data_IF_247347923242
#
_entry.id   IF_247347923242
#
_cell.length_a   1.000
_cell.length_b   1.000
_cell.length_c   1.000
_cell.angle_alpha   90.00
_cell.angle_beta   90.00
_cell.angle_gamma   90.00
#
_symmetry.space_group_name_H-M   'P 1'
#
loop_
_entity.id
_entity.type
_entity.pdbx_description
1 polymer ?
#
# COMPACT_ATOMS: atom_id res chain seq x y z
N UNK A 1 0.08 -0.63 -3.49
CA UNK A 1 0.04 -0.45 -4.96
C UNK A 1 -0.56 1.20 -5.25
N UNK A 2 0.75 2.07 -6.11
CA UNK A 2 0.49 3.42 -6.17
C UNK A 2 -0.31 4.11 -7.06
N UNK A 3 -0.78 5.20 -5.94
CA UNK A 3 -2.18 5.67 -6.93
C UNK A 3 -2.16 6.53 -8.68
N UNK A 4 -1.17 6.69 -8.83
CA UNK A 4 -0.43 6.88 -10.08
C UNK A 4 -0.95 5.39 -11.29
N UNK A 5 -0.65 4.50 -10.41
CA UNK A 5 -0.77 3.39 -11.61
C UNK A 5 -2.41 3.24 -11.66
N UNK A 6 -3.25 4.14 -11.12
CA UNK A 6 -5.24 3.91 -11.77
C UNK A 6 -5.53 4.20 -13.09
N UNK A 7 -4.41 4.90 -13.77
CA UNK A 7 -4.69 5.31 -15.05
C UNK A 7 -3.28 4.24 -16.06
N UNK A 8 -2.55 3.34 -15.65
CA UNK A 8 -1.73 2.42 -16.54
C UNK A 8 -2.93 1.45 -16.87
N UNK A 9 -2.07 1.34 -18.45
CA UNK A 9 -2.52 0.14 -19.01
C UNK A 9 -2.43 -0.96 -18.64
N UNK A 10 -1.14 -1.05 -17.87
CA UNK A 10 -0.78 -2.18 -16.94
C UNK A 10 -1.60 -2.87 -15.90
N UNK A 11 -2.45 -1.67 -15.76
CA UNK A 11 -3.64 -1.93 -14.34
C UNK A 11 -3.83 -3.37 -14.29
N UNK A 12 -4.49 -3.89 -15.21
CA UNK A 12 -5.65 -5.50 -15.46
C UNK A 12 -4.39 -6.15 -15.11
N UNK A 13 -3.54 -6.40 -16.12
CA UNK A 13 -2.33 -7.28 -15.66
C UNK A 13 -1.73 -7.71 -14.81
N UNK A 14 -1.33 -6.12 -14.12
CA UNK A 14 -0.82 -6.22 -12.60
C UNK A 14 -1.94 -7.28 -11.71
N UNK A 15 -3.17 -6.95 -11.63
CA UNK A 15 -3.95 -7.43 -11.09
C UNK A 15 -3.89 -9.08 -11.45
N UNK A 16 -4.02 -9.78 -12.35
CA UNK A 16 -3.91 -10.88 -12.71
C UNK A 16 -2.71 -11.58 -11.49
N UNK A 17 -1.99 -10.89 -12.35
CA UNK A 17 -0.43 -11.46 -11.17
C UNK A 17 -0.47 -11.48 -9.70
N UNK A 18 -1.03 -10.31 -9.46
CA UNK A 18 -1.44 -9.92 -7.98
C UNK A 18 -1.95 -11.25 -7.34
N UNK A 19 -3.36 -11.53 -8.14
CA UNK A 19 -3.94 -12.57 -7.88
C UNK A 19 -4.03 -14.32 -7.88
N UNK A 20 -2.41 -15.06 -8.09
CA UNK A 20 -1.35 -15.49 -7.98
C UNK A 20 -0.68 -15.81 -6.65
N UNK A 21 -0.69 -14.34 -6.29
CA UNK A 21 0.38 -14.04 -4.68
C UNK A 21 -0.61 -14.79 -3.47
N UNK A 22 0.12 -15.55 -2.61
CA UNK A 22 -1.10 -16.38 -1.77
C UNK A 22 -0.92 -15.27 -0.24
N UNK A 23 -1.48 -15.14 0.52
CA UNK A 23 -1.78 -14.27 1.79
C UNK A 23 -1.17 -12.85 1.48
N UNK A 24 -1.60 -12.41 0.18
CA UNK A 24 -1.62 -10.72 0.04
C UNK A 24 -2.52 -9.97 0.54
N UNK A 25 -2.06 -8.88 0.88
CA UNK A 25 -2.93 -7.78 1.06
C UNK A 25 -2.46 -6.56 0.21
N UNK A 26 -3.64 -5.71 -0.65
CA UNK A 26 -3.12 -4.63 -1.36
C UNK A 26 -3.61 -3.28 -0.51
N UNK A 27 -2.68 -2.73 -0.19
CA UNK A 27 -2.96 -1.16 -0.04
C UNK A 27 -3.07 -0.29 -1.19
N UNK A 28 -4.60 0.50 -1.69
CA UNK A 28 -4.15 1.50 -2.85
C UNK A 28 -3.99 2.60 -2.31
N UNK A 29 -3.43 2.99 -3.44
CA UNK A 29 -3.07 4.47 -3.04
C UNK A 29 -4.19 5.64 -3.86
N UNK A 30 -4.18 6.87 -3.03
CA UNK A 30 -5.21 7.48 -3.44
C UNK A 30 -6.08 8.20 -4.84
N UNK A 31 -4.70 7.39 -6.30
CA UNK A 31 -5.00 7.62 -7.54
C UNK A 31 -5.91 9.28 -7.29
N UNK A 32 -6.57 9.27 -8.59
CA UNK A 32 -7.23 10.54 -9.00
C UNK A 32 -8.52 10.62 -8.52
N UNK A 33 -8.73 9.77 -7.26
CA UNK A 33 -9.72 10.23 -6.38
C UNK A 33 -9.02 11.14 -4.94
N UNK A 34 -7.62 11.44 -4.75
CA UNK A 34 -7.01 11.72 -3.77
C UNK A 34 -6.33 13.05 -4.21
N UNK A 35 -6.39 13.02 -6.03
CA UNK A 35 -5.85 14.13 -6.72
C UNK A 35 -7.06 15.30 -6.51
N UNK A 36 -8.32 14.54 -6.36
CA UNK A 36 -9.89 15.56 -6.28
C UNK A 36 -9.59 16.42 -5.01
N UNK A 37 -9.31 15.23 -3.70
CA UNK A 37 -8.93 16.34 -2.61
C UNK A 37 -8.09 17.27 -2.73
N UNK A 38 -6.89 17.00 -3.32
CA UNK A 38 -6.32 18.32 -3.38
C UNK A 38 -6.44 19.31 -3.82
N UNK A 39 -6.85 19.23 -4.89
CA UNK A 39 -8.01 20.45 -5.59
C UNK A 39 -9.21 21.03 -4.80
N UNK A 40 -9.57 20.46 -4.22
CA UNK A 40 -10.81 20.69 -3.20
C UNK A 40 -10.24 21.80 -2.12
N UNK A 41 -8.72 21.27 -1.22
CA UNK A 41 -8.75 21.84 -0.05
C UNK A 41 -7.50 22.96 -1.09
N UNK A 42 -6.85 22.65 -2.08
CA UNK A 42 -6.61 24.44 -2.26
C UNK A 42 -7.67 25.25 -3.07
N UNK A 43 -9.10 24.88 -2.84
CA UNK A 43 -10.13 25.83 -3.69
C UNK A 43 -10.72 26.42 -2.02
N UNK A 44 -10.99 25.47 -1.63
CA UNK A 44 -11.96 25.81 -0.70
C UNK A 44 -11.15 25.84 1.27
N UNK A 45 -9.95 25.75 0.98
CA UNK A 45 -8.95 26.10 2.56
C UNK A 45 -9.32 25.03 3.50
N UNK A 46 -9.79 23.74 3.68
CA UNK A 46 -10.24 23.12 4.97
C UNK A 46 -8.62 22.40 5.39
N UNK A 47 -8.58 22.09 6.30
CA UNK A 47 -7.21 22.10 6.87
C UNK A 47 -6.74 20.36 6.95
N UNK A 48 -5.82 20.11 7.24
CA UNK A 48 -4.64 19.08 6.88
C UNK A 48 -5.65 17.70 7.31
N UNK A 49 -6.11 17.93 8.76
CA UNK A 49 -6.54 16.82 9.28
C UNK A 49 -7.98 16.03 8.64
N UNK A 50 -8.99 17.18 8.06
CA UNK A 50 -10.16 17.15 7.15
C UNK A 50 -9.47 16.19 5.54
N UNK A 51 -8.41 17.14 4.88
CA UNK A 51 -7.97 16.28 3.90
C UNK A 51 -7.72 15.18 4.19
N UNK A 52 -6.89 14.56 5.14
CA UNK A 52 -6.52 13.65 5.22
C UNK A 52 -7.38 12.33 5.63
N UNK A 53 -8.57 12.75 6.55
CA UNK A 53 -9.97 11.65 6.37
C UNK A 53 -10.04 11.45 4.67
N UNK A 54 -10.60 12.77 3.50
CA UNK A 54 -10.65 12.91 2.53
C UNK A 54 -9.67 11.66 1.61
N UNK A 55 -9.07 11.94 2.11
CA UNK A 55 -7.69 11.41 0.91
C UNK A 55 -7.81 9.44 1.47
N UNK A 56 -8.22 9.06 2.95
CA UNK A 56 -8.28 7.38 3.28
C UNK A 56 -9.29 7.36 2.55
N UNK A 57 -10.53 7.97 2.52
CA UNK A 57 -12.00 7.82 1.61
C UNK A 57 -11.67 7.40 0.31
N UNK A 58 -10.26 8.63 -0.29
CA UNK A 58 -10.48 8.73 -1.53
C UNK A 58 -9.33 7.21 -1.91
N UNK A 59 -8.39 6.60 -1.31
CA UNK A 59 -8.22 5.29 -1.08
C UNK A 59 -8.71 4.03 -0.84
N UNK A 60 -10.15 4.32 -0.27
CA UNK A 60 -11.21 3.21 -0.01
C UNK A 60 -11.83 2.80 -1.13
N UNK A 61 -11.63 4.30 -2.04
CA UNK A 61 -12.92 4.26 -3.44
C UNK A 61 -11.38 3.94 -4.17
N UNK A 62 -10.44 3.97 -4.28
CA UNK A 62 -9.81 3.08 -5.03
C UNK A 62 -9.83 1.48 -5.29
N UNK A 63 -9.43 1.18 -3.91
CA UNK A 63 -9.64 -0.24 -3.27
C UNK A 63 -10.82 -0.79 -4.11
N UNK A 64 -12.00 -0.02 -4.05
CA UNK A 64 -13.08 -1.06 -4.00
C UNK A 64 -13.32 -1.15 -5.70
N UNK A 65 -12.30 -0.21 -6.50
CA UNK A 65 -12.22 -0.10 -7.68
C UNK A 65 -11.93 -1.29 -8.38
N UNK A 66 -10.43 -1.32 -7.77
CA UNK A 66 -9.28 -2.83 -7.83
C UNK A 66 -10.05 -3.89 -7.22
N UNK A 67 -10.79 -4.66 -5.99
CA UNK A 67 -11.69 -5.50 -5.71
C UNK A 67 -12.48 -5.97 -6.39
N UNK A 68 -13.09 -4.77 -7.29
CA UNK A 68 -14.38 -4.96 -8.27
C UNK A 68 -13.58 -5.74 -9.76
N UNK A 69 -12.01 -4.77 -9.74
CA UNK A 69 -12.25 -5.72 -11.24
C UNK A 69 -11.02 -7.02 -11.40
N UNK A 70 -10.70 -7.36 -10.53
CA UNK A 70 -9.82 -7.88 -10.19
C UNK A 70 -10.87 -9.57 -9.24
N UNK A 71 -11.83 -9.04 -8.77
CA UNK A 71 -12.94 -10.15 -8.10
C UNK A 71 -12.21 -10.59 -6.74
N UNK A 72 -11.31 -9.30 -6.44
CA UNK A 72 -11.00 -9.98 -4.67
C UNK A 72 -11.77 -9.15 -4.26
N UNK A 73 -11.86 -9.84 -2.56
CA UNK A 73 -12.31 -9.72 -1.31
C UNK A 73 -11.97 -7.75 -0.93
N UNK A 74 -12.53 -7.60 0.06
CA UNK A 74 -12.39 -6.11 0.66
C UNK A 74 -12.71 -6.12 2.00
N UNK A 75 -11.85 -5.50 2.72
CA UNK A 75 -12.48 -5.53 4.44
C UNK A 75 -11.66 -3.59 4.75
N UNK A 76 -12.95 -3.20 5.49
CA UNK A 76 -12.76 -2.22 5.77
C UNK A 76 -12.36 -1.61 7.23
N UNK A 77 -11.29 -0.60 7.15
CA UNK A 77 -10.53 -0.80 8.80
C UNK A 77 -9.38 -1.90 8.78
N UNK A 78 -8.01 -1.59 9.89
CA UNK A 78 -7.42 -2.63 10.02
C UNK A 78 -8.08 -3.68 10.81
N UNK A 79 -8.44 -3.28 11.83
CA UNK A 79 -9.45 -4.26 12.36
C UNK A 79 -10.11 -5.45 11.70
N UNK A 80 -10.88 -5.08 10.61
CA UNK A 80 -11.60 -6.10 10.24
C UNK A 80 -10.41 -6.67 8.77
N UNK A 81 -9.42 -5.99 8.34
CA UNK A 81 -8.76 -6.71 7.81
C UNK A 81 -8.15 -8.15 8.81
N UNK A 82 -7.50 -7.59 9.66
CA UNK A 82 -6.72 -8.73 10.44
C UNK A 82 -7.79 -9.80 11.10
N UNK A 83 -8.98 -9.68 11.28
CA UNK A 83 -10.11 -10.65 11.46
C UNK A 83 -10.55 -11.51 10.48
N UNK A 84 -10.35 -11.18 8.98
CA UNK A 84 -10.58 -11.41 7.96
C UNK A 84 -8.97 -12.58 7.65
N UNK A 85 -8.58 -11.94 7.59
CA UNK A 85 -6.70 -12.54 7.30
C UNK A 85 -6.47 -13.74 8.51
N UNK A 86 -7.62 -13.39 9.51
CA UNK A 86 -7.21 -15.00 10.97
C UNK A 86 -8.17 -16.02 10.14
N UNK A 87 -9.38 -15.72 9.93
CA UNK A 87 -10.37 -16.47 9.57
C UNK A 87 -9.67 -17.26 7.95
N UNK A 88 -9.33 -16.75 7.24
CA UNK A 88 -9.40 -17.10 6.09
C UNK A 88 -8.02 -18.31 5.63
N UNK A 89 -8.47 -19.08 5.94
CA UNK A 89 -7.42 -20.31 4.82
C UNK A 89 -7.36 -20.05 3.70
N UNK A 90 -7.79 -19.88 3.28
CA UNK A 90 -8.33 -18.91 1.62
C UNK A 90 -6.79 -17.93 1.13
N UNK A 91 -6.14 -18.16 0.06
CA UNK A 91 -4.58 -17.60 -0.63
C UNK A 91 -5.20 -16.46 -1.13
N UNK A 92 -6.28 -16.07 -1.26
CA UNK A 92 -7.11 -14.91 -1.87
C UNK A 92 -6.64 -13.45 -1.75
N UNK A 93 -6.17 -12.86 -3.06
CA UNK A 93 -5.51 -11.07 -1.85
C UNK A 93 -6.42 -11.09 -1.43
N UNK A 94 -6.44 -9.96 -0.52
CA UNK A 94 -7.53 -9.09 0.67
C UNK A 94 -7.22 -7.61 0.41
N UNK A 95 -8.26 -6.76 0.04
CA UNK A 95 -7.81 -5.12 -0.29
C UNK A 95 -8.30 -4.74 0.81
N UNK A 96 -7.11 -3.76 1.59
CA UNK A 96 -8.13 -2.79 2.43
C UNK A 96 -8.28 -1.69 2.07
N UNK A 97 -9.64 -0.99 2.64
CA UNK A 97 -10.30 0.04 2.57
C UNK A 97 -10.29 0.83 3.64
N UNK A 98 -9.32 1.49 3.68
CA UNK A 98 -9.00 2.36 4.96
C UNK A 98 -10.30 3.42 5.13
N UNK A 99 -10.77 3.52 7.18
CA UNK A 99 -11.41 4.18 7.56
C UNK A 99 -10.98 5.30 7.83
N UNK A 100 -11.10 6.25 7.87
CA UNK A 100 -10.87 7.21 8.53
C UNK A 100 -10.91 7.67 10.13
N UNK A 101 -12.39 6.87 10.47
CA UNK A 101 -12.90 6.65 11.86
C UNK A 101 -12.17 5.62 12.95
N UNK A 102 -11.05 4.57 12.38
CA UNK A 102 -10.43 4.02 13.11
C UNK A 102 -8.95 3.82 12.81
N UNK A 103 -8.80 4.63 11.51
CA UNK A 103 -7.15 4.36 11.04
C UNK A 103 -6.49 5.21 10.67
N UNK A 104 -7.20 6.37 10.80
CA UNK A 104 -6.71 7.56 11.01
C UNK A 104 -6.30 8.00 12.29
N UNK A 105 -6.59 7.41 13.36
CA UNK A 105 -6.25 8.06 15.05
C UNK A 105 -5.05 7.44 15.11
N UNK A 106 -3.93 6.99 14.41
CA UNK A 106 -2.85 6.20 14.95
C UNK A 106 -1.49 6.76 14.13
N UNK A 107 -1.78 8.06 13.08
CA UNK A 107 -1.37 8.45 12.74
C UNK A 107 -1.22 9.82 12.19
N UNK A 108 -0.21 10.32 11.78
CA UNK A 108 -0.21 11.92 11.57
C UNK A 108 -0.97 12.54 10.42
N UNK A 109 -2.03 12.97 10.81
CA UNK A 109 -2.78 13.44 9.77
C UNK A 109 -2.72 14.88 9.05
N UNK A 110 -1.55 14.51 7.69
CA UNK A 110 -1.01 15.51 7.46
C UNK A 110 -1.01 14.91 5.86
N UNK A 111 -0.45 15.57 4.79
CA UNK A 111 -0.03 15.21 3.30
C UNK A 111 1.56 14.75 3.73
N UNK A 112 1.81 14.30 4.61
CA UNK A 112 3.00 13.67 4.52
C UNK A 112 3.41 12.84 4.92
N UNK A 113 1.98 12.34 5.02
CA UNK A 113 1.55 10.52 5.30
C UNK A 113 1.07 10.45 4.45
N UNK A 114 0.94 9.18 3.37
CA UNK A 114 0.06 8.93 2.17
C UNK A 114 0.06 7.29 1.97
N UNK A 115 -0.03 6.70 0.50
CA UNK A 115 -0.25 5.93 0.63
C UNK A 115 1.10 4.49 1.52
N UNK A 116 2.45 5.18 0.94
CA UNK A 116 3.74 4.35 1.14
C UNK A 116 3.24 4.11 2.94
N UNK A 117 3.04 5.10 3.53
CA UNK A 117 3.70 5.46 5.03
C UNK A 117 2.38 4.20 5.31
N UNK A 118 0.97 4.71 5.09
CA UNK A 118 -0.03 3.81 5.54
C UNK A 118 0.09 2.47 4.84
N UNK A 119 0.90 1.92 3.94
CA UNK A 119 0.90 0.84 4.06
C UNK A 119 1.95 0.00 4.78
N UNK A 120 3.36 0.94 5.39
CA UNK A 120 3.86 0.40 6.26
C UNK A 120 3.44 0.47 7.64
N UNK A 121 2.71 1.26 7.93
CA UNK A 121 1.74 1.19 9.29
C UNK A 121 0.59 0.05 8.94
N UNK A 122 0.64 -0.13 8.31
CA UNK A 122 -1.10 -1.19 8.01
C UNK A 122 -0.32 -2.79 7.95
N UNK A 123 1.09 -2.87 7.52
CA UNK A 123 2.23 -4.05 7.64
C UNK A 123 2.27 -4.23 8.94
N UNK A 124 3.22 -2.97 9.57
CA UNK A 124 3.14 -3.63 11.41
C UNK A 124 1.74 -3.86 11.94
N UNK A 125 1.08 -2.74 11.74
CA UNK A 125 -0.61 -3.45 12.46
C UNK A 125 -0.93 -5.17 12.21
N UNK A 126 -0.63 -5.31 10.98
CA UNK A 126 -1.60 -6.68 10.65
C UNK A 126 -0.38 -7.71 10.86
N UNK A 127 0.67 -7.51 11.23
CA UNK A 127 2.09 -8.40 11.83
C UNK A 127 2.42 -8.93 10.60
N UNK A 128 2.43 -7.97 9.38
CA UNK A 128 2.86 -8.64 7.98
C UNK A 128 4.89 -8.53 7.97
N UNK A 129 5.26 -9.51 7.50
CA UNK A 129 7.04 -8.92 7.65
C UNK A 129 7.78 -8.17 6.16
N UNK A 130 6.80 -8.41 5.33
CA UNK A 130 7.14 -7.79 3.60
C UNK A 130 6.24 -7.14 3.54
N UNK A 131 6.94 -5.82 2.91
CA UNK A 131 6.21 -4.53 2.27
C UNK A 131 6.58 -4.34 1.04
N UNK A 132 6.35 -4.79 -0.11
CA UNK A 132 5.87 -4.28 -1.64
C UNK A 132 5.70 -2.78 -2.10
N UNK A 133 6.66 -1.75 -2.20
CA UNK A 133 5.94 -0.43 -2.93
C UNK A 133 5.89 -0.44 -4.49
N UNK A 134 4.59 -0.87 -5.03
CA UNK A 134 4.72 -0.97 -6.91
C UNK A 134 4.63 0.21 -7.12
N UNK A 135 5.25 1.07 -8.15
CA UNK A 135 5.65 2.50 -8.61
C UNK A 135 5.41 2.72 -9.72
N UNK A 136 4.73 3.82 -10.21
CA UNK A 136 4.72 3.89 -11.82
C UNK A 136 5.86 4.94 -12.48
N UNK A 137 6.82 4.71 -11.79
CA UNK A 137 8.58 5.10 -12.04
C UNK A 137 9.27 4.39 -12.00
N UNK A 138 10.66 4.71 -12.52
CA UNK A 138 12.08 3.84 -11.88
C UNK A 138 12.26 3.99 -10.55
N UNK A 139 12.93 2.96 -9.91
CA UNK A 139 13.34 3.36 -8.77
C UNK A 139 15.42 2.97 -8.56
N UNK A 140 16.06 4.56 -9.03
CA UNK A 140 17.08 4.75 -9.12
C UNK A 140 18.02 4.06 -7.95
N UNK A 141 17.65 3.73 -6.53
CA UNK A 141 18.56 3.80 -5.38
C UNK A 141 17.92 2.64 -4.72
N UNK A 142 18.48 1.77 -3.64
CA UNK A 142 17.43 1.39 -2.48
C UNK A 142 17.56 2.46 -1.16
N UNK A 143 18.38 3.87 -1.54
CA UNK A 143 18.24 4.26 -0.09
C UNK A 143 16.72 5.43 -0.17
N UNK A 144 15.96 5.05 1.01
CA UNK A 144 15.05 5.44 1.41
C UNK A 144 14.61 6.82 1.10
N UNK A 145 15.88 7.69 1.97
CA UNK A 145 16.36 9.03 2.23
C UNK A 145 15.89 9.80 0.68
N UNK A 146 16.95 8.88 -0.36
CA UNK A 146 17.07 9.41 -1.63
C UNK A 146 15.97 9.47 -2.07
N UNK A 147 15.58 8.19 -1.81
CA UNK A 147 13.49 7.97 -2.62
C UNK A 147 12.80 8.84 -2.28
N UNK A 148 12.65 9.34 -0.87
CA UNK A 148 11.59 10.56 0.04
C UNK A 148 12.00 11.93 -0.69
N UNK A 149 14.06 12.30 -1.04
CA UNK A 149 13.57 13.59 -1.38
C UNK A 149 13.10 13.45 -3.02
N UNK A 150 13.22 12.51 -3.78
CA UNK A 150 13.16 11.98 -5.30
C UNK A 150 11.59 12.34 -4.90
N UNK A 151 10.72 12.77 -4.53
CA UNK A 151 8.89 12.18 -4.08
C UNK A 151 8.66 11.08 -4.66
N UNK A 152 9.24 9.79 -4.19
CA UNK A 152 9.10 8.33 -4.62
C UNK A 152 8.02 7.76 -3.76
N UNK A 153 8.84 8.50 -2.64
CA UNK A 153 8.00 7.54 -1.18
C UNK A 153 7.90 8.50 -0.36
N UNK A 154 6.69 8.81 0.59
CA UNK A 154 6.37 9.83 0.92
C UNK A 154 7.26 10.16 2.45
N UNK A 155 7.70 11.82 2.76
CA UNK A 155 8.76 12.16 3.29
C UNK A 155 8.78 11.97 4.76
N UNK A 156 7.66 11.45 5.40
CA UNK A 156 8.31 10.34 6.63
C UNK A 156 8.71 8.60 6.62
N UNK A 157 8.50 8.41 5.28
CA UNK A 157 8.37 6.94 5.15
C UNK A 157 9.79 6.36 5.86
N UNK A 158 10.74 7.31 5.39
CA UNK A 158 12.25 6.59 5.74
C UNK A 158 12.66 6.19 7.59
N UNK A 159 11.82 7.49 8.35
CA UNK A 159 11.74 7.35 10.00
C UNK A 159 11.01 6.19 10.31
N UNK A 160 9.64 6.16 9.48
CA UNK A 160 8.97 5.06 9.85
C UNK A 160 9.32 3.58 9.52
N UNK A 161 10.17 3.76 8.69
CA UNK A 161 10.97 2.41 8.30
C UNK A 161 12.13 2.22 9.29
N UNK A 162 12.97 2.86 9.69
CA UNK A 162 13.30 2.42 11.02
C UNK A 162 12.85 2.28 12.36
N UNK A 163 11.85 2.82 12.18
CA UNK A 163 10.63 2.33 13.54
C UNK A 163 10.21 1.16 13.33
N UNK A 164 10.06 0.24 12.14
CA UNK A 164 9.13 -0.89 11.67
C UNK A 164 10.68 -1.55 11.34
N UNK A 165 11.67 -1.69 11.49
CA UNK A 165 12.81 -2.60 11.08
C UNK A 165 13.12 -3.67 10.84
N UNK A 166 11.84 -4.78 11.38
CA UNK A 166 11.33 -6.25 10.98
C UNK A 166 10.73 -6.60 10.33
N UNK A 167 10.19 -5.09 9.16
CA UNK A 167 9.36 -5.66 8.17
C UNK A 167 10.61 -5.29 6.63
N UNK A 168 10.68 -6.13 5.96
CA UNK A 168 11.62 -5.97 5.22
C UNK A 168 10.82 -4.94 3.68
N UNK A 169 11.26 -4.25 3.20
CA UNK A 169 10.89 -3.17 2.61
C UNK A 169 11.36 -3.60 0.89
N UNK A 170 10.69 -3.29 -0.32
CA UNK A 170 10.80 -3.40 -1.54
C UNK A 170 10.19 -2.39 -2.33
N UNK A 171 10.70 -1.96 -3.10
CA UNK A 171 10.32 -1.25 -4.31
C UNK A 171 10.18 -1.68 -5.54
N UNK A 172 9.35 -1.66 -6.67
CA UNK A 172 9.41 -2.33 -7.54
C UNK A 172 8.65 -1.34 -8.88
N UNK A 173 9.42 -1.05 -9.75
CA UNK A 173 8.73 -0.53 -11.07
C UNK A 173 7.99 -1.12 -11.58
N UNK A 174 6.90 -0.98 -11.59
CA UNK A 174 5.58 -1.33 -12.00
C UNK A 174 5.07 -0.74 -13.61
N UNK A 175 5.63 -0.54 -14.31
CA UNK A 175 6.03 0.20 -15.62
C UNK A 175 6.32 -0.57 -16.45
N UNK A 176 7.58 -1.67 -16.24
CA UNK A 176 8.15 -2.56 -16.74
C UNK A 176 8.12 -3.70 -16.71
N UNK A 177 6.95 -4.01 -15.66
CA UNK A 177 6.53 -5.25 -14.53
C UNK A 177 5.67 -6.68 -15.96
N UNK A 178 7.02 -6.97 -16.54
CA UNK A 178 6.60 -7.89 -17.51
C UNK A 178 6.76 -9.41 -16.83
N UNK A 179 7.33 -9.47 -15.77
CA UNK A 179 7.86 -10.79 -15.00
C UNK A 179 7.62 -9.70 -13.48
N UNK A 180 6.57 -9.32 -12.92
CA UNK A 180 5.93 -8.87 -11.67
C UNK A 180 6.00 -9.75 -10.28
N UNK A 181 5.39 -11.44 -11.01
CA UNK A 181 5.46 -12.46 -10.41
C UNK A 181 7.31 -13.03 -9.85
N UNK A 182 7.76 -13.24 -11.13
CA UNK A 182 9.21 -13.36 -10.80
C UNK A 182 10.06 -12.66 -9.66
N UNK A 183 9.48 -11.45 -9.86
CA UNK A 183 10.33 -10.08 -9.06
C UNK A 183 9.83 -10.35 -7.35
N UNK A 184 9.23 -10.83 -7.43
CA UNK A 184 7.99 -10.81 -6.35
C UNK A 184 8.77 -12.31 -5.33
N UNK A 185 8.16 -13.94 -6.15
CA UNK A 185 8.92 -14.34 -6.04
C UNK A 185 10.53 -14.32 -4.99
N UNK A 186 11.23 -13.66 -5.93
CA UNK A 186 12.45 -12.87 -5.73
C UNK A 186 12.72 -12.39 -4.00
N UNK A 187 11.20 -11.48 -3.86
CA UNK A 187 10.93 -10.75 -2.21
C UNK A 187 10.93 -12.09 -1.71
N UNK A 188 10.00 -13.24 -1.94
CA UNK A 188 9.39 -14.39 -1.06
C UNK A 188 10.55 -15.05 -0.68
N UNK A 189 11.58 -15.34 -1.57
CA UNK A 189 12.88 -16.24 -0.74
C UNK A 189 13.09 -15.54 0.39
N UNK A 190 13.55 -17.20 1.23
CA UNK A 190 13.80 -17.19 2.43
C UNK A 190 14.96 -16.52 2.42
N UNK A 191 15.30 -15.34 3.46
CA UNK A 191 16.71 -14.78 4.12
C UNK A 191 16.81 -16.02 4.85
N UNK A 192 17.98 -16.58 4.84
CA UNK A 192 18.89 -17.37 5.69
C UNK A 192 19.15 -17.06 7.12
N UNK A 193 18.29 -15.80 7.78
CA UNK A 193 18.21 -15.23 9.40
C UNK A 193 17.40 -14.91 10.05
N UNK A 194 16.36 -15.52 9.42
CA UNK A 194 15.08 -15.32 10.26
C UNK A 194 13.92 -16.27 10.68
N UNK A 195 13.90 -16.38 11.89
CA UNK A 195 12.85 -17.31 12.96
C UNK A 195 11.47 -16.88 12.01
N UNK A 196 10.53 -18.02 11.61
CA UNK A 196 9.34 -18.11 11.13
C UNK A 196 8.65 -17.29 11.09
N UNK A 197 8.66 -16.26 10.05
CA UNK A 197 7.68 -14.70 10.12
C UNK A 197 6.24 -15.06 9.42
N UNK A 198 5.33 -14.87 10.49
CA UNK A 198 3.44 -15.19 9.38
C UNK A 198 3.75 -14.19 8.21
N UNK A 199 3.88 -15.18 7.15
CA UNK A 199 3.77 -14.95 6.00
C UNK A 199 2.71 -14.07 5.22
N UNK A 200 2.91 -12.83 5.70
CA UNK A 200 1.47 -11.41 5.07
C UNK A 200 2.28 -11.25 4.74
N UNK A 201 2.10 -10.44 3.05
CA UNK A 201 2.61 -9.67 2.42
C UNK A 201 1.85 -8.48 1.94
N UNK A 202 2.18 -7.06 2.18
CA UNK A 202 1.43 -6.04 1.90
C UNK A 202 2.10 -5.06 0.66
N UNK A 203 1.22 -5.08 -0.31
CA UNK A 203 1.58 -3.93 -1.21
C UNK A 203 0.46 -2.97 -1.30
#
# INVERSE_FOLDING_TARGET
LGGSLAASPQLPRLLEQLAAVPKLVIVPGGGPFADTVRLAQKEHGFDDAAAHDMALLAMAQFGRMLAAQAGFRAAWGAERLAAELARSQRQAPLVWLPDPATDALEVERSWRITGDSLALWLAHRIGACRLVLLKSCPIPTADLSALATAKIVDEIFPAMAQTYADIGIWAIDATHATHLRDELEGCFAPSLAQKKPREIAVF
#
